data_IF_831718895623
#
_entry.id   IF_831718895623
#
_cell.length_a   1.000
_cell.length_b   1.000
_cell.length_c   1.000
_cell.angle_alpha   90.00
_cell.angle_beta   90.00
_cell.angle_gamma   90.00
#
_symmetry.space_group_name_H-M   'P 1'
#
loop_
_entity.id
_entity.type
_entity.pdbx_description
1 polymer ?
#
# COMPACT_ATOMS: atom_id res chain seq x y z
N UNK A 1 -11.12 -27.26 48.30
CA UNK A 1 -11.06 -27.31 46.62
C UNK A 1 -10.42 -25.59 45.79
N UNK A 2 -9.88 -26.40 45.05
CA UNK A 2 -8.87 -25.30 43.89
C UNK A 2 -9.60 -25.24 42.86
N UNK A 3 -10.34 -23.89 42.52
CA UNK A 3 -10.29 -23.29 41.32
C UNK A 3 -9.36 -23.17 40.48
N UNK A 4 -8.69 -24.16 39.93
CA UNK A 4 -7.28 -23.82 38.68
C UNK A 4 -8.60 -23.40 37.67
N UNK A 5 -7.92 -21.98 37.72
CA UNK A 5 -7.91 -20.70 36.59
C UNK A 5 -7.46 -21.79 34.95
N UNK A 6 -8.47 -22.08 34.39
CA UNK A 6 -7.68 -22.00 32.73
C UNK A 6 -7.15 -21.11 32.33
N UNK A 7 -5.87 -20.83 31.65
CA UNK A 7 -5.05 -19.52 31.60
C UNK A 7 -5.92 -19.84 29.76
N UNK A 8 -6.32 -18.46 29.29
CA UNK A 8 -6.65 -18.22 27.92
C UNK A 8 -6.26 -19.03 26.63
N UNK A 9 -7.22 -19.24 25.96
CA UNK A 9 -6.81 -19.61 24.49
C UNK A 9 -6.90 -18.12 23.59
N UNK A 10 -5.47 -18.01 23.63
CA UNK A 10 -5.17 -16.18 22.86
C UNK A 10 -3.87 -16.56 22.24
N UNK A 11 -2.79 -17.72 22.61
CA UNK A 11 -1.67 -17.98 21.65
C UNK A 11 -1.92 -18.53 20.31
N UNK A 12 -2.88 -19.05 20.07
CA UNK A 12 -3.49 -19.95 18.81
C UNK A 12 -3.70 -19.27 17.33
N UNK A 13 -3.70 -17.47 17.66
CA UNK A 13 -4.42 -16.85 16.68
C UNK A 13 -3.01 -16.39 15.74
N UNK A 14 -2.26 -16.31 16.75
CA UNK A 14 -0.71 -15.51 16.29
C UNK A 14 0.00 -15.97 15.26
N UNK A 15 -0.08 -17.29 14.95
CA UNK A 15 0.78 -17.90 13.89
C UNK A 15 -0.30 -18.41 12.49
N UNK A 16 -1.01 -17.55 12.52
CA UNK A 16 -2.06 -18.00 11.06
C UNK A 16 -1.31 -17.28 10.25
N UNK A 17 -0.64 -18.19 9.09
CA UNK A 17 -0.26 -17.06 8.06
C UNK A 17 -1.22 -16.99 7.01
N UNK A 18 -0.66 -15.51 6.58
CA UNK A 18 -2.41 -14.75 5.69
C UNK A 18 -1.83 -14.41 4.81
N UNK A 19 -2.48 -14.17 3.68
CA UNK A 19 -1.89 -14.16 2.22
C UNK A 19 -2.40 -12.02 2.32
N UNK A 20 -1.34 -11.51 2.28
CA UNK A 20 -1.55 -10.03 2.75
C UNK A 20 -0.75 -9.46 1.20
N UNK A 21 -1.85 -8.46 0.95
CA UNK A 21 -1.76 -7.94 -0.01
C UNK A 21 -1.28 -6.15 0.18
N UNK A 22 -0.43 -5.44 0.04
CA UNK A 22 -0.09 -4.18 -0.05
C UNK A 22 -0.25 -3.11 -1.12
N UNK A 23 -1.03 -2.61 -1.23
CA UNK A 23 -1.08 -1.54 -2.29
C UNK A 23 -0.59 0.31 -1.85
N UNK A 24 0.32 0.13 -2.80
CA UNK A 24 0.99 1.58 -2.67
C UNK A 24 0.37 2.49 -3.89
N UNK A 25 -0.14 3.46 -3.51
CA UNK A 25 -0.35 4.39 -4.17
C UNK A 25 -0.11 6.06 -4.16
N UNK A 26 0.60 6.13 -5.24
CA UNK A 26 0.90 7.99 -4.89
C UNK A 26 1.37 8.73 -6.42
N UNK A 27 1.10 9.92 -6.27
CA UNK A 27 1.54 10.57 -7.66
C UNK A 27 3.10 10.88 -7.80
N UNK A 28 3.90 10.77 -5.89
CA UNK A 28 5.44 10.96 -6.86
C UNK A 28 6.11 9.84 -6.13
N UNK A 29 6.62 9.58 -7.50
CA UNK A 29 7.32 8.37 -8.04
C UNK A 29 8.58 7.68 -7.45
N UNK A 30 9.54 9.05 -7.32
CA UNK A 30 10.72 8.96 -6.23
C UNK A 30 10.18 8.45 -4.66
N UNK A 31 9.31 8.94 -3.82
CA UNK A 31 8.96 8.71 -2.43
C UNK A 31 8.44 7.22 -2.39
N UNK A 32 7.25 6.75 -3.59
CA UNK A 32 6.74 5.44 -3.83
C UNK A 32 8.19 4.59 -4.31
N UNK A 33 8.97 4.76 -5.05
CA UNK A 33 10.14 3.57 -5.22
C UNK A 33 10.63 3.20 -3.96
N UNK A 34 11.14 4.30 -3.03
CA UNK A 34 11.83 4.40 -1.71
C UNK A 34 11.43 3.54 -0.68
N UNK A 35 9.84 3.87 -0.62
CA UNK A 35 9.13 2.97 0.18
C UNK A 35 9.12 1.54 0.22
N UNK A 36 8.57 1.40 -1.37
CA UNK A 36 8.50 -0.10 -2.19
C UNK A 36 9.66 -0.52 -1.90
N UNK A 37 11.03 -0.01 -1.62
CA UNK A 37 12.18 -0.68 -1.45
C UNK A 37 12.70 -1.11 0.13
N UNK A 38 12.20 -0.59 0.56
CA UNK A 38 12.57 0.10 2.39
C UNK A 38 11.57 -1.26 2.49
N UNK A 39 10.26 -1.57 2.39
CA UNK A 39 9.00 -2.69 2.52
C UNK A 39 9.92 -3.80 2.09
N UNK A 40 10.32 -4.13 1.01
CA UNK A 40 11.00 -5.38 0.32
C UNK A 40 11.81 -5.39 1.50
N UNK A 41 12.77 -4.79 1.58
CA UNK A 41 14.05 -4.81 2.59
C UNK A 41 13.83 -5.24 4.29
N UNK A 42 12.28 -4.45 4.52
CA UNK A 42 12.20 -5.03 6.29
C UNK A 42 11.41 -6.40 5.62
N UNK A 43 11.06 -6.78 4.95
CA UNK A 43 10.55 -8.23 5.03
C UNK A 43 11.32 -9.34 4.50
N UNK A 44 13.02 -9.22 4.01
CA UNK A 44 13.60 -10.02 3.70
C UNK A 44 14.32 -9.94 4.82
N UNK A 45 14.41 -9.02 5.74
CA UNK A 45 15.56 -9.06 7.31
C UNK A 45 14.31 -9.74 8.05
N UNK A 46 13.35 -9.69 8.13
CA UNK A 46 12.50 -10.67 8.69
C UNK A 46 12.15 -11.95 8.18
N UNK A 47 12.69 -12.38 7.23
CA UNK A 47 12.48 -14.02 6.75
C UNK A 47 11.57 -14.28 6.13
N UNK A 48 10.34 -12.87 5.65
CA UNK A 48 9.27 -13.25 5.33
C UNK A 48 9.29 -14.12 3.59
N UNK A 49 8.27 -14.24 2.83
CA UNK A 49 8.51 -14.74 1.22
C UNK A 49 7.71 -13.59 0.93
N UNK A 50 7.78 -13.07 0.25
CA UNK A 50 8.01 -11.71 -0.70
C UNK A 50 7.60 -12.20 -2.33
N UNK A 51 6.12 -11.57 -2.78
CA UNK A 51 6.51 -11.83 -4.35
C UNK A 51 6.68 -10.46 -4.51
N UNK A 52 7.51 -10.05 -4.98
CA UNK A 52 8.32 -8.65 -5.62
C UNK A 52 7.56 -7.47 -5.71
N UNK A 53 7.72 -6.03 -5.95
CA UNK A 53 6.76 -5.15 -6.28
C UNK A 53 6.17 -5.34 -7.91
N UNK A 54 5.03 -5.06 -7.72
CA UNK A 54 4.24 -5.32 -9.00
C UNK A 54 4.33 -3.79 -9.64
N UNK A 55 4.21 -3.64 -10.57
CA UNK A 55 4.26 -2.48 -10.75
C UNK A 55 2.89 -2.10 -12.07
N UNK A 56 2.02 -1.76 -11.19
CA UNK A 56 0.38 -1.81 -12.12
C UNK A 56 0.46 -0.61 -13.27
N UNK A 57 -0.30 -0.76 -14.08
CA UNK A 57 -0.49 0.86 -15.14
C UNK A 57 -0.74 1.72 -14.24
N UNK A 58 -0.32 3.00 -14.61
CA UNK A 58 -0.30 4.57 -14.13
C UNK A 58 -2.12 4.82 -14.40
N UNK A 59 -2.16 5.21 -13.82
CA UNK A 59 -3.40 5.77 -14.30
C UNK A 59 -3.73 7.73 -14.52
N UNK A 60 -3.87 7.84 -15.72
CA UNK A 60 -3.41 8.86 -16.01
C UNK A 60 -5.07 9.94 -16.02
N UNK A 61 -5.51 10.85 -15.04
CA UNK A 61 -6.49 11.70 -15.20
C UNK A 61 -6.17 12.91 -15.89
N UNK A 62 -6.74 13.05 -16.92
CA UNK A 62 -6.64 14.16 -17.84
C UNK A 62 -8.24 15.01 -17.60
N UNK A 63 -8.12 16.48 -17.42
CA UNK A 63 -9.09 17.68 -17.19
C UNK A 63 -8.34 18.52 -18.36
N UNK A 64 -9.68 18.64 -19.38
CA UNK A 64 -9.01 19.85 -20.10
C UNK A 64 -10.42 20.86 -19.75
N UNK A 65 -9.90 22.33 -20.00
CA UNK A 65 -10.46 23.39 -19.17
C UNK A 65 -10.43 24.29 -20.52
N UNK A 66 -11.06 25.16 -20.72
CA UNK A 66 -10.83 26.72 -21.26
C UNK A 66 -9.94 27.30 -20.44
N UNK A 67 -8.99 27.84 -20.89
CA UNK A 67 -8.45 29.02 -20.31
C UNK A 67 -8.99 30.21 -20.30
N UNK A 68 -10.06 30.72 -20.55
CA UNK A 68 -10.85 32.25 -20.62
C UNK A 68 -11.53 31.63 -19.92
N UNK A 69 -11.98 32.73 -18.55
CA UNK A 69 -13.47 32.42 -17.78
C UNK A 69 -14.74 32.78 -18.55
N UNK A 70 -14.24 33.34 -19.70
CA UNK A 70 -15.74 34.05 -20.39
C UNK A 70 -15.72 33.61 -21.98
N UNK A 71 -16.49 34.23 -22.69
CA UNK A 71 -17.01 33.16 -23.71
C UNK A 71 -16.27 33.70 -25.10
N UNK A 72 -15.97 35.14 -24.98
CA UNK A 72 -15.20 36.17 -25.83
C UNK A 72 -13.23 35.27 -25.94
N UNK A 73 -13.02 36.00 -26.80
CA UNK A 73 -11.74 35.29 -27.21
C UNK A 73 -11.08 34.52 -27.85
N UNK A 74 -9.72 33.97 -28.19
CA UNK A 74 -9.68 32.85 -28.43
C UNK A 74 -9.76 31.47 -28.21
N UNK A 75 -10.27 30.63 -28.94
CA UNK A 75 -10.47 29.02 -28.21
C UNK A 75 -9.12 28.11 -28.11
N UNK A 76 -9.06 28.88 -26.90
CA UNK A 76 -7.98 28.30 -26.16
C UNK A 76 -7.93 27.21 -24.89
N UNK A 77 -7.16 25.68 -24.71
CA UNK A 77 -7.77 25.42 -23.76
C UNK A 77 -6.59 24.57 -23.05
N UNK A 78 -6.68 24.50 -22.10
CA UNK A 78 -5.19 23.89 -20.80
C UNK A 78 -5.86 22.43 -20.79
N UNK A 79 -4.54 21.52 -20.43
CA UNK A 79 -4.64 20.30 -20.33
C UNK A 79 -3.96 20.37 -19.58
N UNK A 80 -4.23 19.74 -17.73
CA UNK A 80 -4.03 19.07 -16.85
C UNK A 80 -4.31 17.73 -16.80
N UNK A 81 -3.05 17.26 -16.24
CA UNK A 81 -3.29 15.67 -16.03
C UNK A 81 -2.31 15.27 -14.73
N UNK A 82 -3.03 14.77 -14.05
CA UNK A 82 -2.61 13.62 -12.78
C UNK A 82 -2.31 12.34 -13.50
N UNK A 83 -1.28 11.88 -12.85
CA UNK A 83 -0.71 10.30 -12.98
C UNK A 83 -0.98 9.82 -11.38
N UNK A 84 -1.56 9.04 -11.38
CA UNK A 84 -1.60 8.29 -10.05
C UNK A 84 -1.11 7.06 -9.98
N UNK A 85 0.11 6.53 -9.80
CA UNK A 85 1.69 5.37 -9.31
C UNK A 85 0.88 4.32 -8.86
N UNK A 86 0.48 2.84 -9.04
CA UNK A 86 -0.16 2.04 -8.64
C UNK A 86 0.97 1.07 -8.31
N UNK A 87 1.44 0.23 -7.14
CA UNK A 87 2.59 -0.87 -7.10
C UNK A 87 1.88 -1.68 -5.75
N UNK A 88 2.02 -3.30 -6.26
CA UNK A 88 1.32 -4.14 -5.02
C UNK A 88 2.48 -4.91 -4.76
N UNK A 89 2.46 -5.13 -3.34
CA UNK A 89 3.53 -6.28 -2.46
C UNK A 89 2.43 -6.91 -2.29
N UNK A 90 2.93 -8.62 -2.86
CA UNK A 90 2.29 -9.41 -1.54
C UNK A 90 3.18 -10.63 -0.83
N UNK A 91 2.58 -10.30 0.22
CA UNK A 91 3.67 -10.74 1.26
C UNK A 91 2.20 -12.30 1.40
N UNK A 92 3.33 -13.31 2.33
CA UNK A 92 3.23 -14.36 3.25
C UNK A 92 3.64 -14.11 4.69
N UNK A 93 2.97 -13.79 5.81
CA UNK A 93 2.75 -13.77 7.21
C UNK A 93 1.90 -13.47 7.88
N UNK A 94 2.16 -13.78 9.48
CA UNK A 94 1.44 -13.59 10.46
C UNK A 94 0.81 -11.50 10.30
N UNK A 95 0.04 -11.62 10.78
CA UNK A 95 -1.12 -10.02 11.03
C UNK A 95 0.00 -8.82 11.75
N UNK A 96 0.95 -9.55 12.58
CA UNK A 96 1.09 -8.59 13.58
C UNK A 96 2.75 -8.20 13.26
N UNK A 97 3.59 -8.96 12.55
CA UNK A 97 4.35 -8.39 11.46
C UNK A 97 4.85 -7.44 10.44
N UNK A 98 3.04 -7.90 9.88
CA UNK A 98 2.83 -6.29 8.70
C UNK A 98 2.88 -5.43 9.32
N UNK A 99 2.17 -5.23 10.55
CA UNK A 99 1.55 -3.53 11.14
C UNK A 99 2.79 -3.53 11.55
N UNK A 100 4.14 -4.17 12.17
CA UNK A 100 5.15 -3.55 12.38
C UNK A 100 6.04 -2.57 11.09
N UNK A 101 6.01 -3.76 10.34
CA UNK A 101 6.76 -2.86 8.95
C UNK A 101 6.34 -2.07 8.42
N UNK A 102 4.61 -1.70 8.29
CA UNK A 102 3.81 -0.77 7.79
C UNK A 102 3.92 0.38 8.69
N UNK A 103 4.16 0.66 10.30
CA UNK A 103 4.47 1.96 10.80
C UNK A 103 5.66 2.24 10.23
N UNK A 104 6.76 1.90 9.90
CA UNK A 104 8.38 2.66 9.86
C UNK A 104 8.46 3.43 9.07
N UNK A 105 7.51 3.11 7.71
CA UNK A 105 7.91 3.39 6.44
C UNK A 105 6.95 4.37 5.91
N UNK A 106 6.16 5.38 6.17
CA UNK A 106 5.20 6.06 5.92
C UNK A 106 5.94 7.21 5.61
N UNK A 107 5.90 7.45 4.43
CA UNK A 107 6.88 8.28 4.15
C UNK A 107 5.76 9.49 3.36
N UNK A 108 5.73 11.13 3.34
CA UNK A 108 4.58 12.05 3.05
C UNK A 108 4.40 11.67 1.44
N UNK A 109 2.63 11.35 1.56
CA UNK A 109 2.34 11.57 -0.28
C UNK A 109 2.35 10.35 -0.65
N UNK A 110 2.60 9.15 0.36
CA UNK A 110 2.07 7.92 -0.51
C UNK A 110 1.37 6.91 0.58
N UNK A 111 0.04 6.89 -0.23
CA UNK A 111 -0.81 6.04 0.31
C UNK A 111 -0.65 4.57 0.70
N UNK A 112 -0.54 4.15 1.51
CA UNK A 112 -0.74 2.48 2.02
C UNK A 112 -1.72 1.61 1.83
N UNK A 113 -2.33 0.50 1.25
CA UNK A 113 -3.49 -0.21 1.40
C UNK A 113 -3.12 -1.52 1.92
N UNK A 114 -3.77 -2.04 3.45
CA UNK A 114 -3.49 -3.27 3.56
C UNK A 114 -4.83 -3.94 3.33
N UNK A 115 -4.56 -5.43 2.45
CA UNK A 115 -5.61 -6.12 1.92
C UNK A 115 -5.30 -7.71 3.03
N UNK A 116 -6.10 -8.34 3.68
CA UNK A 116 -5.80 -9.30 4.29
C UNK A 116 -6.80 -10.24 2.93
N UNK A 117 -6.37 -11.41 2.27
CA UNK A 117 -7.46 -12.26 1.70
C UNK A 117 -6.89 -13.37 2.62
N UNK A 118 -8.05 -13.75 3.25
CA UNK A 118 -8.38 -15.31 4.28
C UNK A 118 -8.56 -16.29 3.24
N UNK A 119 -7.58 -16.92 2.67
CA UNK A 119 -7.89 -18.15 1.62
C UNK A 119 -8.79 -19.10 2.79
N UNK A 120 -10.41 -19.31 2.95
CA UNK A 120 -11.14 -20.27 3.89
C UNK A 120 -10.47 -21.77 3.31
#
# INVERSE_FOLDING_TARGET
MSLVSKPKTVEAEETRIHRIRITLTSRNVKNLEKVCADLKRGAVDKNLKVSGPVRLPTKILRLTTRKSPCGEGTNTWDRFEMRIHKRIIDLHAPSDIVKQITSISIEPGVEVEVTIADTA
#
